data_IF_659118472365
#
_entry.id   IF_659118472365
#
_cell.length_a   1.000
_cell.length_b   1.000
_cell.length_c   1.000
_cell.angle_alpha   90.00
_cell.angle_beta   90.00
_cell.angle_gamma   90.00
#
_symmetry.space_group_name_H-M   'P 1'
#
loop_
_entity.id
_entity.type
_entity.pdbx_description
1 polymer ?
#
# COMPACT_ATOMS: atom_id res chain seq x y z
N UNK A 1 -21.65 0.90 -6.50
CA UNK A 1 -20.65 1.31 -4.85
C UNK A 1 -21.65 1.95 -4.39
N UNK A 2 -21.92 2.08 -3.27
CA UNK A 2 -22.75 2.84 -2.36
C UNK A 2 -22.34 3.98 -2.78
N UNK A 3 -23.08 5.19 -1.89
CA UNK A 3 -22.30 6.53 -1.42
C UNK A 3 -21.57 6.80 -0.47
N UNK A 4 -21.99 5.67 0.65
CA UNK A 4 -21.15 6.00 1.52
C UNK A 4 -19.65 4.73 1.68
N UNK A 5 -19.91 3.80 0.41
CA UNK A 5 -18.82 3.28 0.22
C UNK A 5 -17.56 4.07 -0.58
N UNK A 6 -18.16 5.17 -1.65
CA UNK A 6 -17.43 5.63 -2.15
C UNK A 6 -16.80 6.99 -1.33
N UNK A 7 -17.49 7.40 -0.22
CA UNK A 7 -16.92 8.58 0.64
C UNK A 7 -15.59 8.06 1.48
N UNK A 8 -15.71 6.68 2.01
CA UNK A 8 -14.76 5.92 2.56
C UNK A 8 -14.02 5.85 1.60
N UNK A 9 -14.27 5.40 0.61
CA UNK A 9 -12.49 4.92 -0.68
C UNK A 9 -12.11 6.05 -0.99
N UNK A 10 -12.76 7.35 -0.83
CA UNK A 10 -12.12 8.75 -0.87
C UNK A 10 -11.39 9.17 0.47
N UNK A 11 -11.81 8.82 1.47
CA UNK A 11 -10.70 9.37 2.42
C UNK A 11 -9.54 8.10 2.58
N UNK A 12 -9.62 6.99 1.91
CA UNK A 12 -9.00 6.00 1.92
C UNK A 12 -7.79 6.41 0.84
N UNK A 13 -8.17 6.97 -0.15
CA UNK A 13 -7.32 7.67 -1.44
C UNK A 13 -6.29 8.38 -0.68
N UNK A 14 -7.39 9.52 0.34
CA UNK A 14 -6.34 10.79 0.51
C UNK A 14 -5.74 10.13 1.59
N UNK A 15 -5.47 9.46 2.47
CA UNK A 15 -4.88 9.11 3.49
C UNK A 15 -4.08 8.34 2.88
N UNK A 16 -3.91 7.60 2.01
CA UNK A 16 -2.80 6.43 1.30
C UNK A 16 -2.09 7.60 0.57
N UNK A 17 -2.77 8.50 -0.10
CA UNK A 17 -1.47 9.92 -0.64
C UNK A 17 -0.45 10.35 0.34
N UNK A 18 -1.06 10.89 1.61
CA UNK A 18 -0.18 11.58 2.02
C UNK A 18 0.77 10.52 2.78
N UNK A 19 0.67 9.56 2.89
CA UNK A 19 1.50 8.07 3.53
C UNK A 19 2.34 8.03 2.21
N UNK A 20 1.97 7.73 1.02
CA UNK A 20 3.18 8.02 -0.01
C UNK A 20 3.90 8.94 -0.71
N UNK A 21 3.16 10.10 -0.14
CA UNK A 21 4.61 11.12 -0.80
C UNK A 21 5.08 11.46 0.74
N UNK A 22 4.86 10.77 1.53
CA UNK A 22 6.05 11.00 2.69
C UNK A 22 7.20 9.61 2.75
N UNK A 23 6.50 8.40 2.05
CA UNK A 23 7.16 7.51 1.88
C UNK A 23 8.42 7.84 0.70
N UNK A 24 7.77 8.55 -0.36
CA UNK A 24 8.65 8.69 -1.42
C UNK A 24 9.74 9.46 -1.08
N UNK A 25 9.84 10.15 0.17
CA UNK A 25 10.85 11.24 0.52
C UNK A 25 11.95 10.56 1.18
N UNK A 26 11.58 9.96 2.05
CA UNK A 26 12.50 8.82 3.03
C UNK A 26 12.36 7.81 2.73
N UNK A 27 12.39 7.14 1.74
CA UNK A 27 12.77 5.62 1.42
C UNK A 27 12.72 5.51 -0.58
N UNK A 28 14.34 5.37 0.04
CA UNK A 28 15.41 5.00 -1.54
C UNK A 28 14.52 4.28 -2.58
N UNK A 29 13.87 3.94 -3.18
CA UNK A 29 13.59 3.32 -4.32
C UNK A 29 11.74 2.71 -4.66
N UNK A 30 11.15 3.24 -3.55
CA UNK A 30 9.67 3.69 -3.54
C UNK A 30 9.08 4.45 -4.44
N UNK A 31 8.28 3.66 -5.07
CA UNK A 31 7.40 4.35 -6.64
C UNK A 31 6.45 4.85 -5.80
N UNK A 32 5.59 4.00 -5.50
CA UNK A 32 3.82 4.14 -5.48
C UNK A 32 3.45 2.99 -4.53
N UNK A 33 1.74 3.33 -4.28
CA UNK A 33 0.99 2.21 -3.57
C UNK A 33 -0.03 2.33 -3.94
N UNK A 34 -0.73 0.99 -4.18
CA UNK A 34 -2.28 1.24 -4.02
C UNK A 34 -2.73 0.43 -3.74
N UNK A 35 -4.83 0.29 -3.38
CA UNK A 35 -5.26 -0.31 -2.40
C UNK A 35 -6.46 -1.44 -3.05
N UNK A 36 -6.46 -2.47 -2.28
CA UNK A 36 -7.69 -3.66 -2.68
C UNK A 36 -8.54 -3.82 -1.33
N UNK A 37 -10.26 -3.84 -1.75
CA UNK A 37 -10.67 -3.54 -0.84
C UNK A 37 -12.09 -4.27 -1.28
N UNK A 38 -12.74 -5.22 -0.55
CA UNK A 38 -14.13 -5.05 -0.72
C UNK A 38 -15.21 -5.09 0.38
N UNK A 39 -15.61 -3.86 -0.08
CA UNK A 39 -16.44 -3.19 0.87
C UNK A 39 -17.73 -3.84 1.93
N UNK A 40 -17.77 -4.63 1.25
CA UNK A 40 -19.00 -5.94 2.03
C UNK A 40 -18.35 -7.10 3.13
N UNK A 41 -17.05 -6.64 3.37
CA UNK A 41 -16.05 -6.89 4.51
C UNK A 41 -14.88 -6.38 4.90
N UNK A 42 -15.82 -4.90 4.82
CA UNK A 42 -15.01 -3.45 5.25
C UNK A 42 -14.80 -3.83 6.64
N UNK A 43 -13.65 -3.42 7.48
CA UNK A 43 -12.19 -2.92 7.29
C UNK A 43 -11.58 -4.33 6.84
N UNK A 44 -11.65 -5.51 7.22
CA UNK A 44 -11.22 -6.76 7.09
C UNK A 44 -10.28 -6.76 6.06
N UNK A 45 -11.10 -6.64 4.72
CA UNK A 45 -10.75 -6.91 4.09
C UNK A 45 -9.80 -5.64 2.59
N UNK A 46 -9.29 -4.72 3.71
CA UNK A 46 -8.67 -3.67 3.04
C UNK A 46 -6.99 -4.37 2.72
N UNK A 47 -6.30 -4.02 1.88
CA UNK A 47 -5.03 -4.47 1.70
C UNK A 47 -4.18 -3.03 0.46
N UNK A 48 -2.98 -3.09 0.86
CA UNK A 48 -2.61 -1.78 1.07
C UNK A 48 -0.89 -2.52 0.16
N UNK A 49 -1.17 -2.13 -1.03
CA UNK A 49 0.24 -3.16 -1.84
C UNK A 49 0.76 -1.40 -1.90
N UNK A 50 2.34 -1.63 -1.46
CA UNK A 50 3.16 -1.22 -2.01
C UNK A 50 4.63 -1.49 -2.84
N UNK A 51 4.70 -0.38 -4.07
CA UNK A 51 5.76 -0.97 -4.75
C UNK A 51 6.80 -0.30 -4.89
N UNK A 52 8.01 -0.75 -5.23
CA UNK A 52 9.29 -0.53 -5.17
C UNK A 52 9.90 -1.01 -6.19
N UNK A 53 10.83 -0.02 -7.41
CA UNK A 53 11.07 -0.45 -8.29
C UNK A 53 11.85 -1.48 -8.69
N UNK A 54 13.15 -2.30 -8.21
CA UNK A 54 14.02 -3.34 -7.99
C UNK A 54 13.91 -3.75 -6.81
N UNK A 55 14.10 -5.20 -7.58
CA UNK A 55 14.09 -6.24 -6.00
C UNK A 55 15.23 -6.04 -5.19
N UNK A 56 16.43 -5.44 -5.51
CA UNK A 56 17.14 -4.74 -4.67
C UNK A 56 17.02 -3.67 -3.52
N UNK A 57 16.21 -2.98 -4.45
CA UNK A 57 16.21 -1.46 -3.46
C UNK A 57 14.62 -2.14 -2.81
N UNK A 58 14.16 -2.94 -3.06
CA UNK A 58 12.94 -3.56 -1.50
C UNK A 58 13.69 -4.43 -0.73
N UNK A 59 14.66 -5.03 -0.99
CA UNK A 59 15.66 -6.05 -0.02
C UNK A 59 16.67 -4.84 0.72
N UNK A 60 17.24 -4.12 -0.21
CA UNK A 60 17.47 -2.82 0.84
C UNK A 60 17.01 -2.60 2.24
N UNK A 61 15.35 -1.98 1.36
CA UNK A 61 14.91 -1.38 2.79
C UNK A 61 14.80 -2.41 3.69
N UNK A 62 14.23 -3.81 3.38
CA UNK A 62 13.94 -4.63 4.45
C UNK A 62 14.95 -4.51 5.07
N UNK A 63 16.55 -4.55 5.02
CA UNK A 63 17.08 -4.44 5.89
C UNK A 63 17.89 -3.13 6.55
N UNK A 64 17.25 -2.40 5.83
CA UNK A 64 16.84 -0.82 6.81
C UNK A 64 15.62 -0.86 7.84
N UNK A 65 14.88 -1.69 7.82
CA UNK A 65 13.74 -1.49 8.49
C UNK A 65 12.95 -0.56 7.68
N UNK A 66 12.62 0.11 6.22
CA UNK A 66 11.98 0.82 6.03
C UNK A 66 10.58 0.71 5.52
N UNK A 67 11.10 -0.34 5.34
CA UNK A 67 9.46 -1.38 5.28
C UNK A 67 8.62 -0.92 6.32
N UNK A 68 8.86 -1.48 7.57
CA UNK A 68 8.39 -1.02 9.02
C UNK A 68 7.74 0.48 8.84
N UNK A 69 8.54 1.57 8.31
CA UNK A 69 8.45 2.97 8.34
C UNK A 69 7.28 3.32 7.64
N UNK A 70 7.12 2.24 6.30
CA UNK A 70 5.94 2.78 5.16
C UNK A 70 4.76 2.13 6.03
N UNK A 71 4.76 0.87 6.47
CA UNK A 71 3.49 0.66 7.71
C UNK A 71 3.60 1.49 8.92
N UNK A 72 4.42 2.22 9.18
CA UNK A 72 3.82 3.24 9.98
C UNK A 72 3.07 4.22 10.03
N UNK A 73 3.51 4.90 8.44
CA UNK A 73 2.85 5.93 7.91
C UNK A 73 1.83 5.15 7.29
N UNK A 74 1.39 4.40 6.93
CA UNK A 74 0.13 3.55 6.85
C UNK A 74 -0.86 3.68 7.65
N UNK A 75 -0.23 2.82 8.77
CA UNK A 75 -0.99 2.96 9.61
C UNK A 75 -1.59 4.39 10.10
N UNK A 76 -0.71 5.39 10.62
CA UNK A 76 -0.94 6.46 11.56
C UNK A 76 -1.95 6.70 10.41
N UNK A 77 -1.85 7.17 8.80
CA UNK A 77 -3.05 8.25 8.44
C UNK A 77 -4.62 7.16 7.97
N UNK A 78 -4.14 6.24 8.42
CA UNK A 78 -5.05 5.51 8.42
C UNK A 78 -6.32 5.64 9.56
N UNK A 79 -5.56 5.51 10.74
CA UNK A 79 -5.90 5.51 12.09
C UNK A 79 -6.63 7.27 11.76
N UNK A 80 -6.02 8.24 11.51
CA UNK A 80 -6.78 9.68 11.67
C UNK A 80 -8.06 9.49 10.61
N UNK A 81 -8.64 8.57 10.00
CA UNK A 81 -9.77 8.26 9.50
C UNK A 81 -10.28 7.35 10.18
N UNK A 82 -9.78 6.79 11.07
CA UNK A 82 -11.04 5.66 12.05
C UNK A 82 -10.86 4.66 11.46
N UNK A 83 -9.68 4.21 10.85
CA UNK A 83 -9.40 2.24 10.51
C UNK A 83 -8.45 2.00 10.92
N UNK A 84 -8.73 1.14 11.55
CA UNK A 84 -7.71 0.76 12.72
C UNK A 84 -7.66 -1.07 12.66
N UNK A 85 -6.51 -1.43 12.73
CA UNK A 85 -6.62 -3.36 12.76
C UNK A 85 -5.70 -4.09 13.69
N UNK A 86 -6.44 -4.85 13.99
CA UNK A 86 -5.64 -6.17 15.19
C UNK A 86 -4.20 -5.77 14.91
N UNK A 87 -4.06 -6.37 13.42
CA UNK A 87 -2.40 -6.20 13.21
C UNK A 87 -1.92 -5.65 11.79
N UNK A 88 -1.41 -4.32 11.65
CA UNK A 88 -1.30 -3.88 10.39
C UNK A 88 -0.65 -4.35 9.00
N UNK A 89 0.26 -5.04 9.46
CA UNK A 89 0.97 -5.88 9.19
C UNK A 89 0.54 -6.71 7.73
N UNK A 90 -0.58 -7.21 8.52
CA UNK A 90 -1.34 -8.35 7.57
C UNK A 90 -1.91 -7.63 6.26
N UNK A 91 -2.12 -6.36 6.72
CA UNK A 91 -2.78 -5.55 5.45
C UNK A 91 -2.24 -4.90 4.55
N UNK A 92 -0.50 -5.22 4.87
CA UNK A 92 0.26 -4.45 3.73
C UNK A 92 1.35 -5.19 3.22
N UNK A 93 1.30 -4.99 1.77
CA UNK A 93 2.73 -6.15 1.36
C UNK A 93 3.19 -5.02 0.70
N UNK A 94 4.43 -5.57 -0.17
CA UNK A 94 5.58 -5.34 -0.96
C UNK A 94 5.43 -6.01 -2.21
N UNK A 95 5.59 -5.19 -2.95
CA UNK A 95 6.27 -5.97 -5.00
C UNK A 95 7.19 -5.03 -5.39
N UNK A 96 7.60 -5.30 -6.64
CA UNK A 96 8.71 -4.53 -7.75
C UNK A 96 8.19 -4.42 -8.83
N UNK A 97 8.11 -3.20 -9.35
CA UNK A 97 8.03 -3.08 -11.32
C UNK A 97 8.53 -4.06 -11.86
N UNK A 98 9.99 -4.35 -11.23
CA UNK A 98 11.03 -5.52 -11.73
C UNK A 98 10.50 -6.72 -12.10
N UNK A 99 9.39 -7.32 -10.82
CA UNK A 99 9.00 -8.66 -10.58
C UNK A 99 7.56 -8.43 -12.19
N UNK A 100 6.98 -7.42 -11.97
CA UNK A 100 5.57 -7.43 -12.29
C UNK A 100 6.10 -7.44 -14.16
N UNK A 101 7.16 -6.35 -14.42
CA UNK A 101 7.78 -6.44 -15.99
C UNK A 101 8.02 -8.46 -16.14
N UNK A 102 8.63 -8.54 -15.28
CA UNK A 102 9.21 -10.12 -15.70
C UNK A 102 8.01 -11.30 -15.62
N UNK A 103 7.07 -10.87 -14.96
CA UNK A 103 5.90 -12.01 -14.97
C UNK A 103 4.97 -11.89 -15.25
N UNK A 104 4.66 -10.36 -15.75
CA UNK A 104 3.08 -10.08 -16.13
C UNK A 104 3.51 -8.91 -17.39
N UNK A 105 4.78 -8.76 -17.89
CA UNK A 105 4.77 -7.79 -18.99
C UNK A 105 4.59 -6.27 -18.27
N UNK A 106 4.73 -5.88 -17.30
CA UNK A 106 4.57 -4.85 -16.34
C UNK A 106 3.02 -4.62 -16.39
N UNK A 107 1.83 -5.32 -16.82
CA UNK A 107 0.34 -5.61 -16.51
C UNK A 107 0.10 -5.54 -14.98
N UNK A 108 -0.03 -4.78 -14.54
CA UNK A 108 -0.41 -4.70 -12.48
C UNK A 108 -1.62 -5.47 -12.52
N UNK A 109 -3.03 -5.09 -13.27
CA UNK A 109 -3.95 -5.29 -13.89
C UNK A 109 -4.26 -7.31 -13.32
N UNK A 110 -3.03 -7.65 -14.08
CA UNK A 110 -2.92 -9.42 -13.84
C UNK A 110 -2.40 -9.50 -12.94
N UNK A 111 -1.29 -8.81 -12.34
CA UNK A 111 -0.69 -9.32 -11.27
C UNK A 111 -1.33 -9.18 -9.73
N UNK A 112 -2.67 -8.27 -9.82
CA UNK A 112 -3.42 -8.00 -8.77
C UNK A 112 -4.33 -9.26 -8.72
N UNK A 113 -4.82 -9.75 -9.53
CA UNK A 113 -6.04 -10.72 -10.10
C UNK A 113 -5.59 -12.28 -9.55
#
# INVERSE_FOLDING_TARGET
MKKTDKKIDNQICQALTKACETAKQEVLGFQWLTHLVNYNKFPGSLSVICIFDTKAELEQAYQESKDQLIVSLIKSELEQINIRFKDINRHVSFDTGEACEAEHNGKWQKRFN
#
